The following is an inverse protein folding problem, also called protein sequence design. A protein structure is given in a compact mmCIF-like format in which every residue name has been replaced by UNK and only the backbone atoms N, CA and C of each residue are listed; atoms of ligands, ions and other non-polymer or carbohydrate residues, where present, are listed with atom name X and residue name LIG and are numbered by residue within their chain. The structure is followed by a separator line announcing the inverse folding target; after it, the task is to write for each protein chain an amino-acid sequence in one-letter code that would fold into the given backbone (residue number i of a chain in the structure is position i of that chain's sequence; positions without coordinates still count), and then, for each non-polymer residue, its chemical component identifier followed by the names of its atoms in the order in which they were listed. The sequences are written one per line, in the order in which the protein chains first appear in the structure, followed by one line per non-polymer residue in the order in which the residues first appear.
data_IF_847985409994
#
_entry.id   IF_847985409994
#
_cell.length_a   1.000
_cell.length_b   1.000
_cell.length_c   1.000
_cell.angle_alpha   90.00
_cell.angle_beta   90.00
_cell.angle_gamma   90.00
#
_symmetry.space_group_name_H-M   'P 1'
#
loop_
_entity.id
_entity.type
_entity.pdbx_description
1 polymer ?
#
# COMPACT_ATOMS: atom_id res chain seq x y z
N UNK A 1 22.95 -12.39 2.75
CA UNK A 1 24.27 -11.56 2.69
C UNK A 1 25.03 -12.44 1.82
N UNK A 2 25.77 -13.89 2.35
CA UNK A 2 26.52 -14.59 1.81
C UNK A 2 26.23 -14.87 0.25
N UNK A 3 24.96 -15.21 -0.62
CA UNK A 3 24.65 -15.72 -1.88
C UNK A 3 25.01 -13.87 -2.38
N UNK A 4 25.54 -13.02 -2.37
CA UNK A 4 25.72 -11.81 -2.80
C UNK A 4 27.09 -11.60 -2.75
N UNK A 5 27.68 -12.01 -2.19
CA UNK A 5 29.46 -12.63 -2.37
C UNK A 5 30.10 -12.48 -3.85
N UNK A 6 29.37 -13.30 -4.30
CA UNK A 6 30.18 -13.88 -5.70
C UNK A 6 29.72 -12.67 -6.64
N UNK A 7 28.75 -12.20 -6.51
CA UNK A 7 28.38 -11.25 -7.59
C UNK A 7 29.00 -9.90 -7.25
N UNK A 8 29.49 -9.91 -6.47
CA UNK A 8 30.22 -8.10 -5.91
C UNK A 8 32.08 -8.78 -5.94
N UNK A 9 32.04 -9.57 -6.35
CA UNK A 9 33.43 -10.38 -6.47
C UNK A 9 33.93 -10.21 -8.56
N UNK A 10 32.69 -10.71 -9.13
CA UNK A 10 32.06 -10.48 -10.73
C UNK A 10 32.53 -9.45 -10.54
N UNK A 11 31.64 -8.15 -10.25
CA UNK A 11 31.46 -6.92 -10.49
C UNK A 11 32.77 -6.19 -10.18
N UNK A 12 33.85 -6.62 -8.99
CA UNK A 12 35.25 -6.03 -8.53
C UNK A 12 36.38 -6.31 -9.59
N UNK A 13 35.72 -7.54 -10.48
CA UNK A 13 36.49 -7.89 -11.38
C UNK A 13 36.21 -7.70 -12.62
N UNK A 14 35.39 -7.22 -12.71
CA UNK A 14 35.09 -6.28 -13.99
C UNK A 14 35.18 -5.09 -14.68
N UNK A 15 34.95 -4.27 -13.08
CA UNK A 15 35.37 -3.00 -12.89
C UNK A 15 37.22 -2.92 -12.76
N UNK A 16 38.18 -3.92 -12.52
CA UNK A 16 39.50 -4.18 -13.17
C UNK A 16 39.57 -4.41 -14.36
N UNK A 17 38.93 -5.08 -15.08
CA UNK A 17 39.25 -5.35 -16.47
C UNK A 17 39.05 -3.58 -16.96
N UNK A 18 37.98 -3.37 -16.72
CA UNK A 18 37.28 -2.12 -17.59
C UNK A 18 38.63 -0.74 -17.32
N UNK A 19 38.70 -0.72 -15.83
CA UNK A 19 40.10 0.13 -15.68
C UNK A 19 41.31 -0.08 -16.60
N UNK A 20 41.78 -1.45 -16.26
CA UNK A 20 42.48 -1.58 -17.27
C UNK A 20 42.64 -1.36 -18.39
N UNK A 21 41.63 -1.96 -18.91
CA UNK A 21 41.56 -1.56 -20.39
C UNK A 21 41.71 -0.15 -20.91
N UNK A 22 40.72 0.91 -20.12
CA UNK A 22 40.94 2.19 -19.71
C UNK A 22 42.09 2.69 -19.88
N UNK A 23 43.05 2.28 -18.83
CA UNK A 23 44.46 2.63 -18.78
C UNK A 23 45.46 2.36 -20.02
N UNK A 24 45.27 0.78 -20.43
CA UNK A 24 45.41 0.42 -21.69
C UNK A 24 45.20 0.75 -23.03
N UNK A 25 44.01 1.72 -22.86
CA UNK A 25 43.69 2.48 -23.81
C UNK A 25 44.81 3.32 -24.98
N UNK A 26 45.87 3.39 -24.26
CA UNK A 26 47.21 4.28 -24.59
C UNK A 26 47.81 3.15 -25.57
N UNK A 27 47.42 1.84 -25.71
CA UNK A 27 47.99 1.38 -26.82
C UNK A 27 49.42 0.55 -26.37
N UNK A 28 49.64 -0.52 -26.96
CA UNK A 28 51.06 -0.86 -26.95
C UNK A 28 51.76 0.17 -28.21
N UNK A 29 52.55 0.05 -27.54
CA UNK A 29 53.78 1.54 -28.38
C UNK A 29 54.46 0.38 -28.61
N UNK A 30 54.94 0.22 -30.09
CA UNK A 30 56.30 -0.31 -30.34
C UNK A 30 57.47 0.43 -31.47
N UNK A 31 58.70 0.53 -30.76
CA UNK A 31 59.79 1.43 -31.03
C UNK A 31 60.54 0.74 -32.03
N UNK A 32 61.37 1.30 -32.94
CA UNK A 32 62.03 0.32 -34.01
C UNK A 32 63.38 1.28 -33.78
N UNK A 33 63.86 0.43 -33.06
CA UNK A 33 65.55 0.43 -32.25
C UNK A 33 66.51 1.34 -33.46
N UNK A 34 66.40 0.65 -35.01
CA UNK A 34 67.17 1.36 -35.76
C UNK A 34 66.82 2.82 -36.26
N UNK A 35 65.67 2.75 -36.34
CA UNK A 35 65.12 4.51 -36.69
C UNK A 35 65.11 5.38 -35.66
N UNK A 36 64.74 4.96 -35.02
CA UNK A 36 64.77 6.01 -33.58
C UNK A 36 65.92 6.04 -32.88
N UNK A 37 67.27 5.73 -33.28
CA UNK A 37 68.21 5.69 -32.58
C UNK A 37 68.75 5.51 -31.37
N UNK A 38 67.61 4.58 -30.65
CA UNK A 38 67.14 4.62 -29.01
C UNK A 38 67.99 3.02 -28.82
N UNK A 39 68.87 3.01 -27.69
CA UNK A 39 68.88 1.71 -27.14
C UNK A 39 68.21 1.17 -26.57
N UNK A 40 67.55 0.04 -26.74
CA UNK A 40 66.81 -0.70 -26.06
C UNK A 40 66.21 -0.15 -24.34
N UNK A 41 66.85 0.25 -23.82
CA UNK A 41 67.09 1.03 -22.32
C UNK A 41 66.28 1.79 -22.32
N UNK A 42 66.68 2.82 -23.50
CA UNK A 42 66.27 4.30 -23.66
C UNK A 42 65.03 3.86 -24.16
N UNK A 43 64.34 2.76 -25.13
CA UNK A 43 62.96 2.81 -25.53
C UNK A 43 62.11 2.34 -24.36
N UNK A 44 62.80 1.61 -23.04
CA UNK A 44 61.61 1.62 -21.96
C UNK A 44 61.53 2.51 -21.31
N UNK A 45 62.48 3.03 -21.36
CA UNK A 45 62.05 4.94 -20.47
C UNK A 45 61.28 5.76 -21.55
N UNK A 46 61.58 5.62 -22.70
CA UNK A 46 60.53 6.64 -23.63
C UNK A 46 58.81 5.99 -23.67
N UNK A 47 58.71 5.17 -23.36
CA UNK A 47 57.12 4.28 -23.20
C UNK A 47 56.20 4.56 -21.73
N UNK A 48 57.23 5.29 -20.46
CA UNK A 48 57.30 5.32 -19.42
C UNK A 48 56.96 6.73 -19.13
N UNK A 49 57.89 7.67 -20.06
CA UNK A 49 57.63 9.35 -19.97
C UNK A 49 56.41 9.65 -20.93
N UNK A 50 56.04 9.07 -22.24
CA UNK A 50 55.31 9.05 -22.94
C UNK A 50 53.54 8.66 -22.03
N UNK A 51 53.59 8.00 -21.36
CA UNK A 51 52.53 7.38 -20.45
C UNK A 51 52.35 8.66 -18.95
N UNK A 52 53.15 8.93 -18.88
CA UNK A 52 52.82 10.31 -17.92
C UNK A 52 53.18 11.72 -18.78
N UNK A 53 53.12 11.43 -20.34
CA UNK A 53 52.51 13.55 -20.87
C UNK A 53 53.88 14.08 -21.02
N UNK A 54 54.91 13.28 -20.63
CA UNK A 54 56.21 13.55 -21.44
C UNK A 54 56.45 13.65 -22.53
N UNK A 55 57.67 14.61 -23.35
CA UNK A 55 57.88 14.79 -24.47
C UNK A 55 59.20 14.15 -24.61
N UNK A 56 58.72 13.53 -26.35
CA UNK A 56 60.13 12.19 -26.47
C UNK A 56 60.86 13.37 -27.82
N UNK A 57 61.89 13.22 -27.52
CA UNK A 57 62.86 13.93 -28.89
C UNK A 57 63.73 12.79 -29.74
N UNK A 58 62.99 13.09 -31.16
CA UNK A 58 63.74 12.03 -32.03
C UNK A 58 65.30 13.18 -32.68
N UNK A 59 65.68 12.14 -32.87
CA UNK A 59 67.12 13.16 -32.99
C UNK A 59 66.99 13.20 -34.67
N UNK A 60 66.44 12.37 -35.25
CA UNK A 60 66.21 12.39 -37.09
C UNK A 60 64.92 11.84 -37.16
N UNK A 61 64.83 11.89 -38.65
CA UNK A 61 63.23 11.18 -39.01
C UNK A 61 62.20 11.70 -38.89
N UNK A 62 60.86 11.28 -39.37
CA UNK A 62 59.59 11.64 -38.79
C UNK A 62 59.01 10.57 -37.43
N UNK A 63 58.43 11.10 -37.08
CA UNK A 63 57.98 10.77 -35.37
C UNK A 63 57.28 9.45 -35.81
N UNK A 64 56.18 9.37 -36.73
CA UNK A 64 55.50 7.67 -37.44
C UNK A 64 56.30 6.35 -37.80
N UNK A 65 57.40 7.12 -38.04
CA UNK A 65 58.82 6.11 -38.42
C UNK A 65 59.35 5.31 -36.93
N UNK A 66 59.53 5.74 -36.59
CA UNK A 66 59.99 5.49 -35.05
C UNK A 66 59.17 5.15 -33.62
N UNK A 67 58.04 5.57 -34.22
CA UNK A 67 56.97 4.90 -32.89
C UNK A 67 55.54 5.02 -33.63
N UNK A 68 55.34 3.93 -33.80
CA UNK A 68 53.94 3.34 -33.72
C UNK A 68 52.86 2.87 -32.53
N UNK A 69 51.91 3.33 -32.64
CA UNK A 69 50.80 3.08 -31.52
C UNK A 69 49.61 2.06 -32.44
N UNK A 70 49.37 1.27 -31.82
CA UNK A 70 48.67 0.26 -32.07
C UNK A 70 47.13 0.63 -31.21
N UNK A 71 46.06 0.70 -32.19
CA UNK A 71 45.29 1.30 -31.23
C UNK A 71 44.58 -0.07 -30.61
N UNK A 72 44.46 0.26 -29.28
CA UNK A 72 43.85 -0.65 -28.21
C UNK A 72 42.42 -1.75 -28.88
N UNK A 73 42.53 -2.93 -28.91
CA UNK A 73 40.85 -3.42 -28.89
C UNK A 73 40.00 -3.15 -28.23
N UNK A 74 39.02 -2.37 -28.44
CA UNK A 74 38.13 -2.02 -27.48
C UNK A 74 37.69 -3.23 -26.72
N UNK A 75 36.73 -2.94 -25.82
CA UNK A 75 36.03 -3.93 -24.61
C UNK A 75 34.76 -4.33 -25.75
N UNK A 76 34.81 -5.82 -25.84
CA UNK A 76 33.59 -6.18 -26.31
C UNK A 76 32.31 -5.52 -25.58
N UNK A 77 31.62 -5.09 -25.85
CA UNK A 77 30.12 -4.53 -25.30
C UNK A 77 29.20 -5.23 -24.23
N UNK A 78 29.66 -6.84 -24.31
CA UNK A 78 29.30 -8.14 -23.60
C UNK A 78 29.77 -7.82 -21.75
N UNK A 79 30.87 -6.93 -21.85
CA UNK A 79 31.54 -6.62 -20.65
C UNK A 79 30.57 -5.65 -20.01
N UNK A 80 30.08 -4.61 -20.34
CA UNK A 80 29.21 -3.77 -19.95
C UNK A 80 27.92 -3.81 -20.07
N UNK A 81 27.47 -4.75 -20.96
CA UNK A 81 26.15 -5.14 -20.44
C UNK A 81 25.83 -6.11 -19.55
N UNK A 82 26.94 -7.04 -19.16
CA UNK A 82 26.76 -8.06 -17.98
C UNK A 82 27.20 -6.54 -16.82
N UNK A 83 27.76 -5.81 -16.74
CA UNK A 83 27.93 -5.14 -15.55
C UNK A 83 26.66 -4.30 -14.86
N UNK A 84 25.68 -3.91 -16.43
CA UNK A 84 24.44 -3.51 -16.07
C UNK A 84 23.55 -4.21 -15.44
N UNK A 85 23.62 -5.99 -16.22
CA UNK A 85 22.67 -7.00 -15.26
C UNK A 85 23.20 -7.47 -14.36
N UNK A 86 24.48 -7.26 -13.68
CA UNK A 86 24.56 -7.60 -12.66
C UNK A 86 24.30 -6.79 -11.36
N UNK A 87 24.79 -5.26 -11.81
CA UNK A 87 24.40 -4.28 -11.28
C UNK A 87 22.63 -3.91 -10.61
N UNK A 88 21.88 -4.55 -11.73
CA UNK A 88 20.58 -4.55 -11.56
C UNK A 88 20.18 -5.82 -10.49
N UNK A 89 20.41 -6.93 -10.62
CA UNK A 89 20.31 -8.13 -9.98
C UNK A 89 20.63 -7.46 -8.38
N UNK A 90 21.97 -7.22 -8.32
CA UNK A 90 22.82 -6.51 -6.97
C UNK A 90 21.18 -5.22 -6.38
N UNK A 91 21.02 -4.60 -7.08
CA UNK A 91 19.70 -3.70 -6.29
C UNK A 91 18.59 -4.29 -6.18
N UNK A 92 18.13 -5.34 -6.93
CA UNK A 92 16.63 -6.30 -6.88
C UNK A 92 17.09 -7.02 -5.78
N UNK A 93 18.64 -7.62 -5.51
CA UNK A 93 18.50 -8.50 -4.37
C UNK A 93 18.99 -7.48 -2.64
N UNK A 94 19.08 -6.42 -3.05
CA UNK A 94 19.24 -6.07 -1.42
C UNK A 94 17.80 -5.13 -1.76
N UNK A 95 16.89 -5.22 -2.42
CA UNK A 95 15.50 -4.65 -2.51
C UNK A 95 15.47 -2.78 -2.78
N UNK A 96 17.13 -2.20 -3.22
CA UNK A 96 17.50 -0.57 -3.50
C UNK A 96 16.45 -0.54 -4.85
N UNK A 97 16.09 -1.61 -5.46
CA UNK A 97 15.43 -1.23 -6.59
C UNK A 97 13.87 -0.86 -6.29
N UNK A 98 13.54 -0.02 -5.32
CA UNK A 98 12.49 0.32 -4.65
C UNK A 98 11.52 0.46 -6.46
N UNK A 99 10.76 0.55 -6.42
CA UNK A 99 9.83 1.42 -7.32
C UNK A 99 10.21 2.73 -7.79
N UNK A 100 11.10 2.74 -8.65
CA UNK A 100 11.43 4.44 -8.40
C UNK A 100 10.33 5.24 -9.19
N UNK A 101 9.93 6.09 -8.73
CA UNK A 101 9.09 7.26 -8.76
C UNK A 101 8.82 7.16 -10.81
N UNK A 102 9.68 6.53 -11.56
CA UNK A 102 9.11 6.07 -12.85
C UNK A 102 7.75 5.13 -12.86
N UNK A 103 8.08 3.78 -11.90
CA UNK A 103 6.82 3.13 -11.98
C UNK A 103 5.71 3.09 -11.52
N UNK A 104 5.60 4.33 -10.44
CA UNK A 104 4.28 5.04 -9.76
C UNK A 104 3.64 5.90 -10.86
N UNK A 105 4.61 6.40 -11.80
CA UNK A 105 4.27 7.37 -12.65
C UNK A 105 3.04 6.60 -13.92
N UNK A 106 3.38 5.25 -14.54
CA UNK A 106 2.99 4.99 -15.50
C UNK A 106 1.50 4.48 -15.01
N UNK A 107 1.30 4.05 -13.84
CA UNK A 107 0.55 3.35 -13.49
C UNK A 107 -1.01 5.13 -12.53
N UNK A 108 -1.62 4.88 -13.67
CA UNK A 108 -2.86 6.31 -13.69
C UNK A 108 -4.01 5.76 -12.74
N UNK A 109 -4.10 4.29 -12.66
CA UNK A 109 -5.24 4.00 -11.51
C UNK A 109 -4.91 4.19 -10.45
N UNK A 110 -6.16 3.98 -9.81
CA UNK A 110 -6.02 4.21 -8.29
C UNK A 110 -5.89 2.57 -7.58
N UNK A 111 -6.25 2.14 -8.04
CA UNK A 111 -5.85 0.17 -7.77
C UNK A 111 -4.62 0.26 -7.99
N UNK A 112 -4.39 0.25 -9.18
CA UNK A 112 -2.49 -0.25 -9.47
C UNK A 112 -1.87 0.51 -8.41
N UNK A 113 -1.84 2.46 -8.29
CA UNK A 113 -1.25 2.31 -7.53
C UNK A 113 -1.13 1.85 -5.63
N UNK A 114 -2.56 1.41 -5.56
CA UNK A 114 -2.25 0.57 -4.19
C UNK A 114 -1.80 -1.00 -4.19
N UNK A 115 -2.11 -1.55 -5.72
CA UNK A 115 -1.41 -2.41 -5.69
C UNK A 115 0.52 -2.43 -5.67
N UNK A 116 0.59 -1.83 -6.12
CA UNK A 116 2.36 -1.06 -6.11
C UNK A 116 2.59 -0.81 -4.57
N UNK A 117 1.94 0.12 -4.23
CA UNK A 117 2.31 0.08 -2.47
C UNK A 117 2.19 -1.08 -1.71
N UNK A 118 0.99 -1.57 -2.31
CA UNK A 118 1.67 -3.18 -0.98
C UNK A 118 2.37 -4.07 -1.46
N UNK A 119 2.84 -4.19 -2.73
CA UNK A 119 3.91 -4.66 -3.21
C UNK A 119 5.38 -4.37 -2.83
N UNK A 120 5.48 -2.84 -2.78
CA UNK A 120 6.65 -2.61 -1.88
C UNK A 120 6.55 -2.73 -0.47
N UNK A 121 5.54 -2.05 0.42
CA UNK A 121 4.70 -2.99 1.99
C UNK A 121 5.83 -4.31 2.21
N UNK A 122 5.23 -5.00 0.88
CA UNK A 122 5.54 -6.91 1.59
C UNK A 122 7.10 -7.15 1.21
N UNK A 123 7.34 -6.20 0.19
CA UNK A 123 9.14 -6.09 0.05
C UNK A 123 9.61 -5.94 0.87
N UNK A 124 9.54 -4.65 1.48
CA UNK A 124 10.25 -3.97 2.44
C UNK A 124 10.05 -4.20 3.57
N UNK A 125 8.70 -4.31 4.03
CA UNK A 125 7.90 -4.95 4.94
C UNK A 125 7.95 -6.57 5.61
N UNK A 126 8.35 -7.25 4.79
CA UNK A 126 8.56 -8.49 4.76
C UNK A 126 9.62 -9.20 5.35
N UNK A 127 10.81 -8.54 4.65
CA UNK A 127 12.29 -8.85 4.87
C UNK A 127 13.12 -8.18 6.70
N UNK A 128 13.10 -7.12 6.27
CA UNK A 128 13.66 -6.64 7.69
C UNK A 128 12.66 -6.45 8.86
N UNK A 129 11.22 -6.30 8.76
CA UNK A 129 10.52 -6.18 9.63
C UNK A 129 10.51 -7.39 10.57
N UNK A 130 10.53 -8.43 9.74
CA UNK A 130 10.34 -10.09 10.24
C UNK A 130 11.51 -10.32 10.98
N UNK A 131 12.79 -9.95 10.61
CA UNK A 131 13.97 -10.08 11.28
C UNK A 131 14.32 -9.46 12.34
N UNK A 132 13.12 -8.16 12.25
CA UNK A 132 13.41 -7.10 13.73
C UNK A 132 12.33 -7.81 14.70
N UNK A 133 11.03 -8.45 14.49
CA UNK A 133 10.47 -8.68 14.76
C UNK A 133 10.74 -10.00 15.58
N UNK A 134 11.70 -11.30 14.70
CA UNK A 134 12.21 -12.46 15.28
C UNK A 134 12.94 -11.80 16.58
N UNK A 135 14.03 -10.90 15.95
CA UNK A 135 15.13 -10.37 17.19
C UNK A 135 14.08 -9.85 18.37
N UNK A 136 12.86 -8.99 18.12
CA UNK A 136 12.26 -8.96 19.66
C UNK A 136 11.54 -10.01 20.56
N UNK A 137 11.41 -11.36 19.82
CA UNK A 137 11.06 -12.21 20.25
C UNK A 137 12.22 -12.86 20.67
N UNK A 138 12.98 -13.12 20.57
CA UNK A 138 14.38 -14.22 21.00
C UNK A 138 14.63 -12.50 22.45
N UNK A 139 14.79 -11.39 22.17
CA UNK A 139 14.68 -10.10 23.18
C UNK A 139 14.26 -10.67 24.46
N UNK A 140 13.27 -11.05 23.95
CA UNK A 140 11.49 -10.73 25.50
C UNK A 140 11.62 -11.77 25.86
N UNK A 141 12.07 -13.22 24.91
CA UNK A 141 12.18 -14.64 25.66
C UNK A 141 13.89 -14.24 26.82
N UNK A 142 15.07 -14.00 26.56
CA UNK A 142 15.63 -13.70 26.97
C UNK A 142 15.70 -12.43 28.15
N UNK A 143 14.99 -11.31 28.16
CA UNK A 143 14.68 -10.33 29.18
C UNK A 143 13.45 -11.45 30.29
N UNK A 144 12.46 -12.01 29.80
CA UNK A 144 11.74 -12.80 30.49
C UNK A 144 12.29 -14.15 31.30
N UNK A 145 13.18 -14.75 30.99
CA UNK A 145 13.95 -15.62 31.50
C UNK A 145 15.08 -15.20 32.08
N UNK A 146 15.98 -14.34 32.14
CA UNK A 146 16.66 -13.01 32.94
C UNK A 146 15.73 -12.82 34.18
N UNK A 147 14.25 -12.11 34.01
CA UNK A 147 13.53 -11.91 35.48
C UNK A 147 13.44 -13.22 36.26
N UNK A 148 12.93 -14.38 35.43
CA UNK A 148 12.79 -15.79 36.54
C UNK A 148 14.47 -16.01 36.94
N UNK A 149 15.30 -15.39 36.96
CA UNK A 149 16.73 -16.01 37.44
C UNK A 149 16.78 -15.27 38.74
N UNK A 150 16.60 -14.01 38.49
CA UNK A 150 17.28 -12.61 39.15
C UNK A 150 15.93 -12.42 40.80
N UNK A 151 14.87 -12.32 39.80
CA UNK A 151 13.77 -11.67 40.83
C UNK A 151 13.27 -12.77 41.57
N UNK A 152 13.00 -12.98 42.97
CA UNK A 152 13.10 -13.77 44.26
C UNK A 152 11.75 -14.31 43.96
N UNK A 153 10.75 -12.34 44.20
CA UNK A 153 9.32 -12.68 43.47
C UNK A 153 8.32 -13.81 42.45
N UNK A 154 9.47 -14.32 41.52
CA UNK A 154 9.09 -14.69 39.86
C UNK A 154 9.95 -16.35 40.31
N UNK A 155 10.56 -16.50 41.95
CA UNK A 155 11.46 -17.87 41.66
C UNK A 155 10.30 -18.42 42.55
N UNK A 156 9.85 -19.60 41.32
CA UNK A 156 9.36 -20.67 42.02
C UNK A 156 9.50 -21.32 42.99
N UNK A 157 8.72 -21.76 44.21
CA UNK A 157 8.36 -22.57 45.16
C UNK A 157 9.60 -23.53 45.11
N UNK A 158 10.00 -23.84 45.91
CA UNK A 158 11.33 -24.99 45.67
C UNK A 158 10.56 -26.16 45.36
N UNK A 159 10.53 -26.95 44.79
CA UNK A 159 9.39 -28.04 43.75
C UNK A 159 8.73 -28.10 42.83
N UNK A 160 8.42 -26.69 42.70
CA UNK A 160 7.60 -26.01 41.74
C UNK A 160 8.28 -26.18 40.01
N UNK A 161 7.65 -27.09 39.34
CA UNK A 161 7.92 -27.03 37.75
C UNK A 161 7.35 -25.36 37.21
N UNK A 162 8.70 -24.73 36.43
CA UNK A 162 7.78 -23.36 36.31
C UNK A 162 7.15 -23.72 35.01
N UNK A 163 5.89 -22.77 34.91
CA UNK A 163 5.01 -23.13 33.64
C UNK A 163 5.98 -22.61 32.52
N UNK A 164 5.91 -23.35 31.12
CA UNK A 164 6.54 -22.52 30.08
C UNK A 164 5.79 -21.25 29.66
N UNK A 165 6.48 -20.32 29.83
CA UNK A 165 5.93 -18.91 29.09
C UNK A 165 6.78 -18.79 27.85
N UNK A 166 6.09 -18.76 26.70
CA UNK A 166 6.33 -18.51 25.38
C UNK A 166 5.74 -17.56 25.37
N UNK A 167 6.76 -15.97 24.65
CA UNK A 167 6.40 -15.07 24.39
C UNK A 167 6.58 -14.58 23.23
N UNK A 168 5.37 -14.26 21.99
CA UNK A 168 5.77 -14.22 20.55
C UNK A 168 4.62 -12.41 20.09
N UNK A 169 5.80 -12.11 19.66
CA UNK A 169 5.48 -10.54 19.24
C UNK A 169 4.67 -11.40 17.95
N UNK A 170 3.27 -10.55 17.83
CA UNK A 170 2.31 -11.06 17.08
C UNK A 170 3.15 -10.23 15.48
N UNK A 171 2.99 -10.82 14.75
CA UNK A 171 3.64 -11.11 13.24
C UNK A 171 2.67 -9.39 12.58
N UNK A 172 3.37 -8.61 11.71
CA UNK A 172 2.96 -7.73 11.14
C UNK A 172 2.66 -6.44 12.44
N UNK A 173 3.13 -6.65 13.80
CA UNK A 173 2.99 -5.60 14.41
C UNK A 173 3.25 -4.30 14.12
N UNK A 174 4.55 -4.67 13.41
CA UNK A 174 5.56 -3.35 13.27
C UNK A 174 5.36 -2.32 12.12
N UNK A 175 4.77 -3.42 11.01
CA UNK A 175 3.62 -3.21 9.88
C UNK A 175 2.97 -1.76 10.29
N UNK A 176 3.31 -0.56 9.51
CA UNK A 176 2.63 0.74 9.71
C UNK A 176 1.33 0.21 8.95
N UNK A 177 -0.12 0.54 10.24
CA UNK A 177 -1.64 0.33 9.77
C UNK A 177 -1.61 1.50 8.85
N UNK A 178 -1.70 0.66 7.86
CA UNK A 178 -2.48 1.71 5.97
C UNK A 178 -3.25 1.96 6.88
N UNK A 179 -4.06 3.38 7.63
CA UNK A 179 -5.12 4.02 7.66
C UNK A 179 -6.22 4.12 6.54
N UNK A 180 -5.68 4.18 5.39
CA UNK A 180 -6.46 4.51 3.96
C UNK A 180 -6.95 3.06 3.95
N UNK A 181 -6.25 2.13 4.21
CA UNK A 181 -6.48 0.23 3.42
C UNK A 181 -7.95 0.03 4.85
N UNK A 182 -7.24 0.34 5.92
CA UNK A 182 -8.48 0.33 6.67
C UNK A 182 -10.34 1.24 7.06
N UNK A 183 -9.62 2.27 6.40
CA UNK A 183 -10.71 3.16 6.24
C UNK A 183 -11.25 2.90 4.67
N UNK A 184 -11.18 2.05 3.96
CA UNK A 184 -11.58 1.69 2.81
C UNK A 184 -12.31 0.75 3.26
N UNK A 185 -11.65 -0.67 3.72
CA UNK A 185 -12.40 -1.83 4.43
C UNK A 185 -13.36 -1.44 5.48
N UNK A 186 -13.49 -0.45 6.08
CA UNK A 186 -14.08 -0.17 7.28
C UNK A 186 -15.97 0.44 6.47
N UNK A 187 -15.22 1.29 5.40
CA UNK A 187 -16.28 1.87 4.51
C UNK A 187 -17.04 0.80 3.76
N UNK A 188 -16.51 -0.24 2.99
CA UNK A 188 -16.57 -1.35 2.47
C UNK A 188 -18.09 -1.94 3.42
N UNK A 189 -17.21 -2.69 4.45
CA UNK A 189 -18.38 -2.90 5.90
C UNK A 189 -19.55 -2.57 5.71
N UNK A 190 -19.23 -1.09 5.79
CA UNK A 190 -20.75 -0.03 6.19
C UNK A 190 -21.35 -0.53 5.09
N UNK A 191 -21.19 -0.53 3.72
CA UNK A 191 -21.58 -0.31 2.81
C UNK A 191 -22.68 -1.42 2.49
N UNK A 192 -22.22 -2.61 3.14
CA UNK A 192 -22.83 -4.09 3.20
C UNK A 192 -23.44 -4.30 4.83
N UNK A 193 -23.60 -3.22 5.54
CA UNK A 193 -24.21 -3.49 6.65
C UNK A 193 -23.94 -4.54 7.33
N UNK A 194 -22.19 -4.45 7.33
CA UNK A 194 -21.71 -5.75 8.33
C UNK A 194 -20.93 -5.36 9.24
N UNK A 195 -21.24 -4.06 9.55
CA UNK A 195 -20.15 -3.22 11.14
C UNK A 195 -21.06 -2.05 11.08
N UNK A 196 -21.05 -2.38 12.95
CA UNK A 196 -21.56 -1.36 13.80
C UNK A 196 -21.05 0.16 13.34
N UNK A 197 -21.74 1.22 13.15
CA UNK A 197 -21.36 2.62 13.58
C UNK A 197 -20.39 3.22 14.55
N UNK A 198 -20.76 2.48 15.13
CA UNK A 198 -19.17 2.68 16.47
C UNK A 198 -18.05 2.34 16.04
N UNK A 199 -18.07 0.56 15.61
CA UNK A 199 -16.58 0.38 15.10
C UNK A 199 -16.49 1.03 13.58
N UNK A 200 -17.40 1.21 12.82
CA UNK A 200 -16.87 1.98 11.56
C UNK A 200 -15.83 3.98 11.91
N UNK A 201 -16.92 3.97 12.93
CA UNK A 201 -16.29 5.62 13.17
C UNK A 201 -14.52 5.23 14.43
N UNK A 202 -14.42 4.47 14.91
CA UNK A 202 -13.17 3.79 15.62
C UNK A 202 -12.29 3.14 14.44
N UNK A 203 -12.66 2.40 13.52
CA UNK A 203 -11.67 2.69 12.72
C UNK A 203 -11.19 3.43 11.72
N UNK A 204 -11.55 4.46 11.76
CA UNK A 204 -11.35 5.96 11.19
C UNK A 204 -10.41 6.91 11.77
N UNK A 205 -10.71 6.31 13.23
CA UNK A 205 -9.93 7.20 14.16
C UNK A 205 -10.46 8.40 14.34
N UNK A 206 -12.05 8.20 14.28
CA UNK A 206 -12.46 9.80 14.65
C UNK A 206 -12.33 10.07 16.45
N UNK A 207 -12.31 11.24 16.52
CA UNK A 207 -11.67 11.67 18.41
C UNK A 207 -12.86 11.23 18.90
N UNK A 208 -14.29 11.66 18.89
CA UNK A 208 -15.09 10.81 19.69
C UNK A 208 -16.08 9.76 18.71
N UNK A 209 -16.16 8.32 18.73
CA UNK A 209 -16.84 7.85 17.29
C UNK A 209 -18.26 7.21 18.15
N UNK A 210 -18.71 7.37 19.61
CA UNK A 210 -19.38 6.79 20.30
C UNK A 210 -20.38 7.56 19.99
N UNK A 211 -19.79 9.07 20.54
CA UNK A 211 -20.94 10.20 20.52
C UNK A 211 -21.62 10.25 18.81
N UNK A 212 -20.50 10.27 17.93
CA UNK A 212 -21.02 10.15 16.46
C UNK A 212 -21.81 9.26 15.83
N UNK A 213 -22.00 7.99 16.41
CA UNK A 213 -22.53 6.37 16.27
C UNK A 213 -23.64 7.22 16.72
N UNK A 214 -23.52 7.59 18.26
CA UNK A 214 -25.09 7.87 19.03
C UNK A 214 -26.04 9.09 18.13
N UNK A 215 -25.64 10.19 17.55
CA UNK A 215 -26.15 11.18 17.05
C UNK A 215 -26.59 10.64 15.38
N UNK A 216 -25.98 10.15 14.85
CA UNK A 216 -26.68 9.39 13.31
C UNK A 216 -27.57 8.31 13.69
N UNK A 217 -27.64 7.57 15.07
CA UNK A 217 -28.69 6.50 15.35
C UNK A 217 -30.17 7.49 15.52
N UNK A 218 -29.52 9.04 16.55
CA UNK A 218 -30.62 9.75 16.93
C UNK A 218 -31.00 10.85 15.84
N UNK A 219 -30.50 11.16 14.42
CA UNK A 219 -30.72 11.71 13.09
C UNK A 219 -32.19 10.40 12.89
N UNK A 220 -31.28 9.10 12.66
CA UNK A 220 -32.01 8.12 12.05
C UNK A 220 -33.56 7.90 12.64
N UNK A 221 -33.55 7.82 14.03
CA UNK A 221 -34.50 6.81 14.53
C UNK A 221 -35.78 8.61 15.33
N UNK A 222 -35.29 9.17 16.19
CA UNK A 222 -35.66 10.48 16.85
C UNK A 222 -34.77 11.70 16.10
N UNK A 223 -34.40 12.49 15.24
CA UNK A 223 -34.29 13.93 15.00
C UNK A 223 -34.96 14.61 15.61
N UNK A 224 -35.85 15.04 16.27
CA UNK A 224 -36.43 15.50 17.18
C UNK A 224 -35.69 15.89 18.36
N UNK A 225 -34.79 14.96 19.33
CA UNK A 225 -34.25 14.95 20.25
C UNK A 225 -32.93 15.46 19.80
N UNK A 226 -31.96 15.84 18.70
CA UNK A 226 -30.57 16.32 18.14
C UNK A 226 -31.10 17.79 17.85
N UNK A 227 -32.13 18.25 17.47
CA UNK A 227 -32.60 19.60 16.71
C UNK A 227 -33.48 20.23 17.56
N UNK A 228 -33.15 20.10 18.80
CA UNK A 228 -34.00 20.62 19.97
C UNK A 228 -34.26 22.14 19.50
N UNK A 229 -33.56 22.55 19.25
CA UNK A 229 -33.09 24.28 19.86
C UNK A 229 -32.53 24.75 17.98
N UNK A 230 -32.98 23.94 17.40
CA UNK A 230 -33.36 24.35 15.60
C UNK A 230 -34.70 24.58 15.39
N UNK A 231 -35.19 26.16 14.76
CA UNK A 231 -36.42 26.65 14.72
C UNK A 231 -36.67 25.77 13.46
N UNK A 232 -36.04 25.60 12.11
CA UNK A 232 -36.14 25.07 10.90
C UNK A 232 -36.41 23.88 11.35
N UNK A 233 -36.12 22.95 11.92
CA UNK A 233 -36.42 21.71 12.18
C UNK A 233 -37.57 21.38 12.84
N UNK A 234 -38.00 22.29 13.94
CA UNK A 234 -39.40 22.50 14.16
C UNK A 234 -40.53 22.26 13.41
N UNK A 235 -40.40 23.59 12.41
CA UNK A 235 -41.28 23.86 11.59
C UNK A 235 -41.57 22.84 10.20
N UNK A 236 -40.26 21.91 9.79
CA UNK A 236 -40.98 20.72 8.74
C UNK A 236 -41.07 19.62 10.17
N UNK A 237 -40.71 19.39 11.16
CA UNK A 237 -41.67 18.32 12.25
C UNK A 237 -43.06 18.53 11.91
N UNK A 238 -43.25 19.96 12.94
CA UNK A 238 -44.51 20.26 12.72
C UNK A 238 -45.67 20.44 11.36
N UNK A 239 -45.10 20.73 10.38
CA UNK A 239 -45.34 19.99 9.05
C UNK A 239 -45.89 18.74 8.48
N UNK A 240 -44.78 18.23 8.79
CA UNK A 240 -45.13 16.80 8.90
C UNK A 240 -46.21 16.06 9.56
N UNK A 241 -46.31 16.15 11.19
CA UNK A 241 -47.15 15.46 11.89
C UNK A 241 -48.81 16.06 11.11
N UNK A 242 -48.82 17.77 10.98
CA UNK A 242 -49.86 17.70 10.68
C UNK A 242 -50.89 17.23 8.64
N UNK A 243 -49.40 16.52 7.86
CA UNK A 243 -49.82 16.11 7.28
C UNK A 243 -49.99 14.78 7.15
N UNK A 244 -49.41 14.26 8.35
CA UNK A 244 -49.73 12.76 8.83
C UNK A 244 -51.21 12.90 9.69
N UNK A 245 -51.61 13.74 10.23
CA UNK A 245 -53.05 13.88 11.26
C UNK A 245 -53.85 14.48 10.15
N UNK A 246 -53.40 14.91 9.34
CA UNK A 246 -54.46 15.45 8.04
C UNK A 246 -54.85 13.50 7.09
N UNK A 247 -53.95 12.97 7.46
CA UNK A 247 -54.01 11.41 6.49
C UNK A 247 -54.96 10.76 7.80
N UNK A 248 -54.74 10.47 8.50
CA UNK A 248 -55.58 10.05 9.61
C UNK A 248 -57.15 10.51 9.27
N UNK A 249 -56.98 11.84 9.26
CA UNK A 249 -58.89 12.56 9.66
C UNK A 249 -59.43 12.20 8.23
N UNK A 250 -58.51 12.13 7.23
CA UNK A 250 -58.93 11.98 5.69
C UNK A 250 -59.37 10.50 5.76
N UNK A 251 -58.92 9.18 6.12
CA UNK A 251 -59.04 8.20 6.41
C UNK A 251 -60.13 7.62 7.32
N UNK A 252 -60.01 8.43 8.32
CA UNK A 252 -61.25 8.70 9.69
C UNK A 252 -62.81 9.11 9.09
N UNK A 253 -62.74 9.56 7.83
CA UNK A 253 -63.87 10.79 7.58
C UNK A 253 -64.27 9.57 6.51
N UNK A 254 -63.75 9.08 5.53
CA UNK A 254 -63.73 8.09 4.57
C UNK A 254 -64.64 6.73 5.26
N UNK A 255 -63.94 6.48 6.25
CA UNK A 255 -64.56 4.96 6.99
C UNK A 255 -66.11 5.76 7.38
N UNK A 256 -66.02 6.81 7.81
CA UNK A 256 -67.36 7.21 8.26
C UNK A 256 -68.23 7.89 7.25
N UNK A 257 -68.13 8.20 5.92
CA UNK A 257 -69.33 8.18 5.06
C UNK A 257 -69.00 6.94 4.21
N UNK A 258 -68.58 5.69 4.19
CA UNK A 258 -68.48 5.01 4.07
C UNK A 258 -69.71 4.05 5.05
N UNK A 259 -69.55 4.52 6.13
CA UNK A 259 -70.55 3.44 7.02
C UNK A 259 -71.32 4.19 7.09
N UNK A 260 -72.19 5.44 6.96
CA UNK A 260 -73.39 6.28 6.53
C UNK A 260 -73.54 5.40 5.33
N UNK A 261 -73.14 5.57 4.45
CA UNK A 261 -73.73 4.99 2.97
C UNK A 261 -74.23 3.46 3.00
N UNK A 262 -73.40 2.85 3.70
CA UNK A 262 -74.17 1.16 3.95
C UNK A 262 -75.41 1.42 4.88
N UNK A 263 -75.57 2.42 5.78
CA UNK A 263 -77.00 2.62 6.32
C UNK A 263 -77.94 3.16 5.24
N UNK A 264 -77.84 3.92 4.83
CA UNK A 264 -78.93 4.23 3.92
C UNK A 264 -78.97 3.27 2.73
N UNK A 265 -78.23 2.31 2.42
CA UNK A 265 -78.64 1.82 2.26
C UNK A 265 -79.13 0.41 2.19
N UNK A 266 -78.78 -0.11 3.29
CA UNK A 266 -80.06 -1.07 4.43
C UNK A 266 -81.27 -0.25 4.48
N UNK A 267 -81.40 1.32 4.78
CA UNK A 267 -82.48 1.65 4.95
C UNK A 267 -83.62 1.47 3.53
N UNK A 268 -83.15 2.00 2.71
CA UNK A 268 -83.74 2.30 1.06
C UNK A 268 -84.43 0.27 0.94
N UNK A 269 -83.62 -0.36 1.25
CA UNK A 269 -83.47 -1.99 1.49
C UNK A 269 -85.14 -2.20 1.92
N UNK A 270 -85.14 -1.63 3.01
CA UNK A 270 -86.16 -1.49 4.46
C UNK A 270 -87.24 -0.90 3.24
N UNK A 271 -87.68 -0.03 2.72
CA UNK A 271 -88.85 0.94 2.22
C UNK A 271 -89.07 0.10 0.99
N UNK A 272 -88.52 -1.00 0.29
CA UNK A 272 -87.99 -1.52 -1.18
C UNK A 272 -89.48 -2.78 -0.53
N UNK A 273 -89.52 -3.41 1.02
CA UNK A 273 -90.30 -4.27 0.85
C UNK A 273 -91.74 -4.26 1.71
N UNK A 274 -92.00 -2.87 1.60
CA UNK A 274 -93.27 -1.98 1.68
C UNK A 274 -94.28 -2.05 0.11
N UNK A 275 -93.68 -2.07 -0.64
CA UNK A 275 -94.60 -1.63 -1.84
C UNK A 275 -95.54 -2.79 -2.30
N UNK A 276 -96.88 -2.35 -2.07
CA UNK A 276 -97.79 -3.13 -2.42
C UNK A 276 -97.44 -4.14 -3.96
N UNK A 277 -98.05 -5.59 -4.05
CA UNK A 277 -97.63 -6.22 -5.70
C UNK A 277 -98.72 -5.33 -6.20
N UNK A 278 -98.22 -5.24 -7.50
CA UNK A 278 -98.67 -4.93 -8.53
C UNK A 278 -99.79 -5.91 -8.78
N UNK A 279 -101.08 -6.34 -9.50
CA UNK A 279 -102.36 -7.09 -9.64
C UNK A 279 -102.24 -7.10 -10.73
N UNK A 280 -101.88 -8.53 -11.52
CA UNK A 280 -101.97 -8.67 -13.12
C UNK A 280 -103.26 -8.90 -13.66
N UNK A 281 -103.35 -8.30 -14.63
CA UNK A 281 -105.40 -8.14 -14.86
C UNK A 281 -105.27 -9.62 -15.98
N UNK A 282 -106.16 -10.17 -15.51
CA UNK A 282 -106.25 -12.04 -16.43
C UNK A 282 -107.32 -11.17 -17.35
N UNK A 283 -107.07 -11.95 -18.44
CA UNK A 283 -108.18 -11.03 -19.52
C UNK A 283 -108.92 -12.93 -19.50
N UNK A 284 -109.91 -12.85 -19.34
CA UNK A 284 -110.86 -13.92 -20.43
C UNK A 284 -112.32 -13.09 -20.81
#
# INVERSE_FOLDING_TARGET
IQQNLSNQDLLNKRNKQIDKNADGMNGGMVVSLARSGLTQAQAKNVTSALSKGGTVVIPDGAPREAIDRYPAPGLPNDVYNQLVDIRSRLRDIFGVSGATPAGIRDETTVGGKIITKSLDTDRIGGGVTEYLEQLSDDIYNWILQLLYVYDTDFQFIPGAVPPKVSISVKEGSLLPKDSIAIANQALELARINRISNVDLYKRLDYPNPEEMAANIWLETNAPQLLYRDNQLVQEALAMQQEAQQTSVDMKNTEEKTKHQRNLETELLKGELRSAPPAVPNLSQ
#
